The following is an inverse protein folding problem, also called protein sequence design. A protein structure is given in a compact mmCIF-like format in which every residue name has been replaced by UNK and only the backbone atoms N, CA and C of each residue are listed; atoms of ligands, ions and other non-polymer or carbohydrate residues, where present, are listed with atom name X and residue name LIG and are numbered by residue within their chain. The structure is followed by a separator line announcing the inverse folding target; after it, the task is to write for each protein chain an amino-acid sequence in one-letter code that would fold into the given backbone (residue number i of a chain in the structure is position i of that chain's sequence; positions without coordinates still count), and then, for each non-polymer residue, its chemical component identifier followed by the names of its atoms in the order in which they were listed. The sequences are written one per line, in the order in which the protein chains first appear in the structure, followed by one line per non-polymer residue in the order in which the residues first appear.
data_IF_553952640569
#
_entry.id   IF_553952640569
#
_cell.length_a   1.000
_cell.length_b   1.000
_cell.length_c   1.000
_cell.angle_alpha   90.00
_cell.angle_beta   90.00
_cell.angle_gamma   90.00
#
_symmetry.space_group_name_H-M   'P 1'
#
loop_
_entity.id
_entity.type
_entity.pdbx_description
1 polymer ?
#
# COMPACT_ATOMS: atom_id res chain seq x y z
N UNK A 1 -28.93 -26.32 8.97
CA UNK A 1 -28.42 -24.66 9.26
C UNK A 1 -27.74 -24.80 8.03
N UNK A 2 -27.97 -23.35 7.17
CA UNK A 2 -27.40 -22.82 5.91
C UNK A 2 -25.96 -22.11 6.28
N UNK A 3 -24.89 -22.54 5.99
CA UNK A 3 -23.64 -22.16 6.28
C UNK A 3 -23.47 -20.75 4.88
N UNK A 4 -23.44 -19.87 5.78
CA UNK A 4 -22.91 -18.67 5.13
C UNK A 4 -21.33 -18.35 4.66
N UNK A 5 -20.60 -17.57 3.77
CA UNK A 5 -19.96 -17.11 3.35
C UNK A 5 -19.72 -15.24 4.00
N UNK A 6 -18.95 -14.65 4.45
CA UNK A 6 -18.76 -13.20 4.93
C UNK A 6 -17.34 -12.59 4.32
N UNK A 7 -17.19 -11.38 4.33
CA UNK A 7 -15.67 -10.89 4.39
C UNK A 7 -15.94 -9.97 5.86
N UNK A 8 -14.53 -9.63 6.19
CA UNK A 8 -13.94 -8.57 7.11
C UNK A 8 -13.46 -7.63 6.29
N UNK A 9 -13.85 -6.28 6.85
CA UNK A 9 -12.96 -5.25 6.20
C UNK A 9 -11.46 -5.79 5.51
N UNK A 10 -10.49 -6.57 6.23
CA UNK A 10 -9.44 -6.58 5.75
C UNK A 10 -9.68 -7.77 4.54
N UNK A 11 -10.37 -8.91 4.85
CA UNK A 11 -10.50 -9.67 3.35
C UNK A 11 -11.33 -9.21 2.37
N UNK A 12 -12.31 -8.23 2.61
CA UNK A 12 -12.78 -7.28 1.96
C UNK A 12 -11.51 -6.40 0.92
N UNK A 13 -10.83 -5.84 1.06
CA UNK A 13 -9.51 -5.11 0.81
C UNK A 13 -8.57 -5.80 -0.19
N UNK A 14 -8.37 -6.65 0.64
CA UNK A 14 -6.93 -8.13 0.07
C UNK A 14 -7.64 -8.57 -0.68
N UNK A 15 -8.86 -9.09 -1.41
CA UNK A 15 -9.40 -10.13 -2.19
C UNK A 15 -9.82 -8.91 -3.41
N UNK A 16 -10.47 -7.61 -3.37
CA UNK A 16 -10.41 -6.42 -4.09
C UNK A 16 -9.07 -6.22 -4.79
N UNK A 17 -7.64 -6.29 -4.23
CA UNK A 17 -6.57 -5.38 -4.48
C UNK A 17 -6.38 -6.95 -4.84
N UNK A 18 -6.50 -7.58 -5.12
CA UNK A 18 -6.54 -9.27 -5.76
C UNK A 18 -7.04 -8.94 -6.84
N UNK A 19 -8.13 -8.43 -7.17
CA UNK A 19 -9.07 -8.81 -8.42
C UNK A 19 -8.46 -7.40 -9.28
N UNK A 20 -8.20 -6.72 -8.53
CA UNK A 20 -7.30 -5.77 -9.60
C UNK A 20 -6.37 -6.08 -10.24
N UNK A 21 -5.08 -6.39 -9.21
CA UNK A 21 -4.07 -7.10 -9.81
C UNK A 21 -4.54 -8.74 -10.95
N UNK A 22 -4.93 -9.26 -10.81
CA UNK A 22 -5.57 -10.25 -12.04
C UNK A 22 -6.23 -9.61 -12.87
N UNK A 23 -6.81 -8.40 -13.18
CA UNK A 23 -7.41 -7.67 -14.16
C UNK A 23 -8.67 -8.45 -14.31
N UNK A 24 -9.63 -8.64 -13.17
CA UNK A 24 -10.87 -8.92 -13.57
C UNK A 24 -11.99 -8.28 -13.87
N UNK A 25 -13.33 -8.70 -13.63
CA UNK A 25 -14.54 -7.62 -14.46
C UNK A 25 -14.99 -6.77 -13.23
N UNK A 26 -15.19 -7.21 -12.12
CA UNK A 26 -15.66 -6.91 -11.03
C UNK A 26 -15.34 -6.54 -9.44
N UNK A 27 -14.71 -4.92 -9.55
CA UNK A 27 -14.12 -4.59 -8.40
C UNK A 27 -14.93 -3.38 -7.59
N UNK A 28 -14.25 -3.53 -6.04
CA UNK A 28 -15.42 -2.37 -5.46
C UNK A 28 -14.57 -0.88 -5.41
N UNK A 29 -14.93 -0.10 -5.74
CA UNK A 29 -14.36 1.51 -5.70
C UNK A 29 -13.42 1.79 -4.02
N UNK A 30 -12.28 2.38 -4.45
CA UNK A 30 -11.40 2.19 -3.39
C UNK A 30 -12.38 3.04 -2.08
N UNK A 31 -12.36 4.38 -2.79
CA UNK A 31 -13.37 5.15 -1.51
C UNK A 31 -14.26 4.52 -1.05
N UNK A 32 -14.69 3.75 -0.92
CA UNK A 32 -16.00 2.51 -0.50
C UNK A 32 -15.19 1.53 0.55
N UNK A 33 -14.36 1.17 0.05
CA UNK A 33 -13.23 0.46 1.11
C UNK A 33 -12.74 1.37 2.35
N UNK A 34 -12.28 2.04 1.82
CA UNK A 34 -11.21 3.73 3.03
C UNK A 34 -12.45 3.68 4.08
N UNK A 35 -13.93 3.91 3.90
CA UNK A 35 -15.27 3.89 4.98
C UNK A 35 -15.85 2.99 5.73
N UNK A 36 -14.79 2.30 5.54
CA UNK A 36 -15.33 0.62 6.18
C UNK A 36 -15.15 0.58 7.70
N UNK A 37 -16.15 0.05 8.70
CA UNK A 37 -15.74 0.18 9.89
C UNK A 37 -14.68 -1.07 10.48
N UNK A 38 -13.30 -1.14 11.01
CA UNK A 38 -12.70 -2.02 11.58
C UNK A 38 -13.43 -3.19 11.86
N UNK A 39 -14.76 -3.74 12.19
CA UNK A 39 -14.97 -4.84 13.15
C UNK A 39 -16.36 -5.25 12.31
N UNK A 40 -16.32 -4.57 10.93
CA UNK A 40 -17.60 -4.79 9.79
C UNK A 40 -17.88 -6.15 9.32
N UNK A 41 -18.82 -7.00 9.95
CA UNK A 41 -18.95 -8.06 8.94
C UNK A 41 -19.55 -8.34 7.51
N UNK A 42 -19.16 -8.51 6.57
CA UNK A 42 -19.75 -7.96 5.23
C UNK A 42 -20.42 -9.55 4.87
N UNK A 43 -21.71 -9.53 4.66
CA UNK A 43 -22.37 -11.16 4.55
C UNK A 43 -22.36 -11.14 2.38
N UNK A 44 -22.03 -12.42 2.34
CA UNK A 44 -22.39 -12.82 0.70
C UNK A 44 -23.78 -13.16 0.70
N UNK A 45 -24.30 -12.07 0.24
CA UNK A 45 -25.92 -12.54 -0.21
C UNK A 45 -26.24 -13.48 -1.49
N UNK A 46 -25.26 -13.58 -2.79
CA UNK A 46 -25.19 -14.09 -3.75
C UNK A 46 -23.96 -14.54 -4.65
N UNK A 47 -23.51 -15.91 -4.77
CA UNK A 47 -22.65 -16.15 -5.50
C UNK A 47 -22.99 -16.83 -7.46
N UNK A 48 -21.98 -16.63 -7.92
CA UNK A 48 -22.15 -17.25 -9.49
C UNK A 48 -21.19 -17.63 -10.00
N UNK A 49 -20.58 -18.59 -10.54
CA UNK A 49 -19.75 -19.18 -11.72
C UNK A 49 -19.72 -18.07 -12.61
N UNK A 50 -18.95 -17.43 -12.98
CA UNK A 50 -18.67 -16.24 -13.82
C UNK A 50 -18.03 -16.86 -15.45
N UNK A 51 -17.24 -17.26 -15.02
CA UNK A 51 -15.99 -18.38 -15.99
C UNK A 51 -15.20 -19.48 -15.44
N UNK A 52 -14.59 -20.81 -16.07
CA UNK A 52 -13.71 -21.83 -15.33
C UNK A 52 -12.64 -21.50 -14.69
N UNK A 53 -13.02 -21.54 -13.37
CA UNK A 53 -12.13 -20.90 -12.39
C UNK A 53 -12.21 -19.08 -11.93
N UNK A 54 -13.14 -18.36 -12.37
CA UNK A 54 -14.00 -17.49 -11.54
C UNK A 54 -15.73 -17.17 -11.00
N UNK A 55 -15.57 -17.14 -9.40
CA UNK A 55 -16.74 -16.85 -8.64
C UNK A 55 -16.99 -15.14 -8.67
N UNK A 56 -17.87 -15.26 -9.15
CA UNK A 56 -18.39 -13.53 -8.65
C UNK A 56 -19.46 -13.23 -7.52
N UNK A 57 -19.19 -12.63 -6.52
CA UNK A 57 -19.91 -12.28 -5.31
C UNK A 57 -20.53 -11.44 -5.00
N UNK A 58 -22.07 -10.94 -4.85
CA UNK A 58 -22.67 -9.61 -4.19
C UNK A 58 -22.62 -9.85 -2.99
N UNK A 59 -22.50 -8.76 -2.72
CA UNK A 59 -22.13 -7.90 -1.29
C UNK A 59 -23.32 -6.95 -1.06
N UNK A 60 -23.86 -6.52 0.25
CA UNK A 60 -24.44 -5.81 0.49
C UNK A 60 -23.66 -4.29 1.11
N UNK A 61 -23.53 -2.95 0.79
CA UNK A 61 -22.36 -2.34 0.65
C UNK A 61 -22.73 -1.36 1.49
N UNK A 62 -24.25 -1.18 2.13
CA UNK A 62 -24.96 -0.14 3.06
C UNK A 62 -25.91 -0.20 3.72
N UNK A 63 -26.73 0.04 4.74
CA UNK A 63 -27.78 -0.05 5.61
C UNK A 63 -29.15 0.20 4.32
N UNK A 64 -29.11 0.63 3.66
CA UNK A 64 -30.02 1.36 2.34
C UNK A 64 -30.36 0.31 1.52
N UNK A 65 -29.50 -1.24 1.49
CA UNK A 65 -29.34 -2.27 0.63
C UNK A 65 -29.04 -2.28 -0.63
N UNK A 66 -27.54 -1.02 -1.18
CA UNK A 66 -27.18 -1.25 -2.34
C UNK A 66 -26.20 -2.18 -2.26
N UNK A 67 -25.70 -2.69 -3.11
CA UNK A 67 -24.75 -3.81 -3.55
C UNK A 67 -24.13 -3.58 -4.79
N UNK A 68 -22.92 -4.57 -4.14
CA UNK A 68 -21.89 -4.42 -5.09
C UNK A 68 -21.12 -6.04 -5.39
N UNK A 69 -20.88 -5.95 -6.66
CA UNK A 69 -20.07 -7.11 -6.95
C UNK A 69 -18.45 -6.91 -6.68
N UNK A 70 -17.88 -8.49 -6.60
CA UNK A 70 -16.71 -8.64 -6.49
C UNK A 70 -16.36 -9.90 -7.30
N UNK A 71 -15.13 -9.79 -8.09
CA UNK A 71 -14.79 -11.31 -9.10
C UNK A 71 -13.60 -11.92 -8.34
N UNK A 72 -13.58 -13.06 -7.71
CA UNK A 72 -12.53 -13.81 -7.18
C UNK A 72 -12.13 -15.19 -8.11
N UNK A 73 -11.20 -16.10 -7.36
CA UNK A 73 -10.88 -16.93 -7.85
C UNK A 73 -11.76 -17.89 -6.67
N UNK A 74 -11.87 -19.69 -7.37
CA UNK A 74 -12.58 -20.61 -6.72
C UNK A 74 -11.85 -20.70 -5.35
N UNK A 75 -11.01 -20.87 -5.61
CA UNK A 75 -9.58 -20.87 -3.82
C UNK A 75 -10.08 -20.18 -2.90
N UNK A 76 -10.01 -18.67 -3.49
CA UNK A 76 -10.09 -17.65 -2.15
C UNK A 76 -11.65 -17.57 -1.85
N UNK A 77 -12.76 -18.23 -3.03
CA UNK A 77 -14.10 -17.85 -2.13
C UNK A 77 -13.90 -19.51 -1.04
N UNK A 78 -13.12 -20.21 -1.68
CA UNK A 78 -13.18 -21.62 -0.72
C UNK A 78 -12.30 -21.27 0.49
N UNK A 79 -11.74 -20.43 0.58
CA UNK A 79 -11.04 -19.65 2.20
C UNK A 79 -12.05 -18.76 2.90
N UNK A 80 -12.91 -18.10 2.34
CA UNK A 80 -13.67 -17.05 3.22
C UNK A 80 -14.12 -17.41 4.49
N UNK A 81 -14.51 -16.87 5.68
CA UNK A 81 -15.00 -17.56 6.71
C UNK A 81 -15.76 -17.81 6.60
N UNK A 82 -17.08 -18.37 7.16
CA UNK A 82 -18.46 -18.74 7.74
C UNK A 82 -18.77 -18.56 8.50
N UNK A 83 -19.93 -18.27 8.84
CA UNK A 83 -20.39 -18.67 10.15
C UNK A 83 -22.41 -19.42 9.71
N UNK A 84 -22.68 -19.89 10.86
CA UNK A 84 -24.00 -20.72 11.00
C UNK A 84 -24.65 -19.57 11.75
N UNK A 85 -26.19 -20.20 11.51
CA UNK A 85 -27.57 -19.39 12.33
C UNK A 85 -27.79 -20.63 12.75
N UNK A 86 -27.80 -20.96 14.38
CA UNK A 86 -28.46 -21.74 15.57
C UNK A 86 -29.74 -21.33 15.02
N UNK A 87 -30.02 -22.72 15.78
CA UNK A 87 -31.63 -23.37 16.40
C UNK A 87 -32.94 -21.69 17.03
N UNK A 88 -32.30 -20.89 17.41
CA UNK A 88 -32.14 -19.55 18.17
C UNK A 88 -32.12 -18.63 17.35
N UNK A 89 -31.78 -18.53 16.05
CA UNK A 89 -31.49 -17.10 15.31
C UNK A 89 -29.90 -16.74 15.83
N UNK A 90 -29.23 -17.47 16.60
CA UNK A 90 -27.95 -16.86 17.04
C UNK A 90 -27.12 -16.89 15.80
N UNK A 91 -26.07 -16.19 15.42
CA UNK A 91 -25.17 -16.28 14.49
C UNK A 91 -23.76 -16.87 15.35
N UNK A 92 -23.39 -17.73 14.68
CA UNK A 92 -22.11 -18.29 15.30
C UNK A 92 -21.12 -17.94 14.16
N UNK A 93 -19.86 -17.50 14.29
CA UNK A 93 -19.08 -17.26 13.14
C UNK A 93 -18.06 -18.59 13.53
N UNK A 94 -16.93 -18.81 12.66
CA UNK A 94 -16.04 -19.53 12.54
C UNK A 94 -15.03 -18.59 13.37
N UNK A 95 -13.76 -19.56 14.11
CA UNK A 95 -13.10 -18.52 14.96
C UNK A 95 -11.53 -18.66 14.03
N UNK A 96 -10.87 -17.84 14.19
CA UNK A 96 -9.62 -17.70 14.12
C UNK A 96 -8.91 -18.99 13.62
N UNK A 97 -9.00 -20.16 14.46
CA UNK A 97 -8.19 -21.37 14.27
C UNK A 97 -9.12 -21.62 13.39
N UNK A 98 -10.21 -22.07 13.23
CA UNK A 98 -10.96 -22.69 12.44
C UNK A 98 -10.91 -22.21 10.90
N UNK A 99 -11.11 -20.67 10.90
CA UNK A 99 -9.97 -20.03 9.59
C UNK A 99 -8.80 -20.32 9.12
N UNK A 100 -8.06 -20.44 9.85
CA UNK A 100 -6.67 -20.36 9.68
C UNK A 100 -6.37 -22.04 9.33
N UNK A 101 -7.07 -23.05 9.74
CA UNK A 101 -6.72 -24.52 9.19
C UNK A 101 -7.23 -24.30 7.48
N UNK A 102 -7.71 -23.41 7.08
CA UNK A 102 -8.23 -23.59 5.41
C UNK A 102 -7.15 -22.56 4.50
N UNK A 103 -5.76 -21.86 5.25
CA UNK A 103 -4.95 -21.64 4.32
C UNK A 103 -4.19 -22.38 3.90
N UNK A 104 -3.82 -22.19 2.58
CA UNK A 104 -2.70 -22.75 1.95
C UNK A 104 -1.47 -23.25 2.14
N UNK A 105 -1.17 -22.39 3.14
CA UNK A 105 0.17 -22.30 4.02
C UNK A 105 0.38 -22.86 4.99
N UNK A 106 0.44 -24.38 5.44
CA UNK A 106 -0.09 -25.20 6.49
C UNK A 106 1.61 -25.08 7.38
N UNK A 107 2.70 -24.57 6.63
CA UNK A 107 3.88 -24.57 7.33
C UNK A 107 4.70 -23.49 7.78
N UNK A 108 3.89 -22.56 7.91
CA UNK A 108 5.11 -21.42 7.79
C UNK A 108 4.46 -21.00 9.17
N UNK A 109 5.13 -20.37 9.85
CA UNK A 109 5.05 -19.22 11.17
C UNK A 109 4.48 -17.71 10.36
N UNK A 110 3.23 -17.21 11.10
CA UNK A 110 2.94 -16.24 10.54
C UNK A 110 3.20 -15.47 11.60
N UNK A 111 3.70 -13.35 11.37
CA UNK A 111 3.40 -13.12 12.34
C UNK A 111 2.22 -11.54 11.87
N UNK A 112 1.30 -11.37 12.51
CA UNK A 112 0.36 -10.41 12.14
C UNK A 112 1.27 -8.78 12.49
N UNK A 113 1.88 -8.07 11.52
CA UNK A 113 2.16 -6.97 11.41
C UNK A 113 0.91 -5.86 11.64
N UNK A 114 0.98 -5.43 12.64
CA UNK A 114 -0.51 -4.12 12.37
C UNK A 114 0.27 -2.99 11.87
N UNK A 115 -0.02 -2.45 11.28
CA UNK A 115 1.02 -1.63 10.37
C UNK A 115 -0.01 -0.09 11.14
N UNK A 116 0.10 0.49 11.65
CA UNK A 116 -0.66 1.98 11.87
C UNK A 116 0.25 2.76 10.90
N UNK A 117 -0.39 3.47 9.93
CA UNK A 117 -0.14 4.15 8.89
C UNK A 117 -1.00 5.34 8.97
N UNK A 118 -0.44 6.41 9.75
CA UNK A 118 -0.90 7.98 9.61
C UNK A 118 -1.92 7.87 8.19
N UNK A 119 -3.38 8.08 8.10
CA UNK A 119 -4.18 8.69 6.67
C UNK A 119 -3.27 9.93 5.58
N UNK A 120 -2.94 9.29 4.72
CA UNK A 120 -1.99 11.05 4.20
C UNK A 120 -2.31 10.50 2.96
N UNK A 121 -2.39 11.59 2.30
CA UNK A 121 -2.04 11.32 0.63
C UNK A 121 -1.75 11.28 0.11
N UNK A 122 -0.15 9.60 0.62
CA UNK A 122 1.13 9.63 -0.55
C UNK A 122 0.83 9.61 -2.01
N UNK A 123 -0.09 9.17 -2.69
CA UNK A 123 -0.25 9.52 -3.68
C UNK A 123 -0.15 11.11 -4.30
N UNK A 124 -0.71 11.99 -3.42
CA UNK A 124 -0.29 13.54 -4.11
C UNK A 124 1.16 13.86 -3.77
N UNK A 125 1.23 13.17 -2.72
CA UNK A 125 2.81 14.22 -2.59
C UNK A 125 3.85 13.44 -3.48
N UNK A 126 4.06 11.89 -3.94
CA UNK A 126 4.30 11.13 -5.09
C UNK A 126 4.27 11.72 -6.12
N UNK A 127 3.09 12.30 -6.46
CA UNK A 127 2.96 12.81 -7.97
C UNK A 127 3.76 14.34 -8.18
N UNK A 128 3.63 15.25 -6.71
CA UNK A 128 3.76 16.23 -6.80
C UNK A 128 5.85 15.78 -7.21
N UNK A 129 6.57 15.05 -6.19
CA UNK A 129 7.92 14.75 -6.41
C UNK A 129 8.40 14.45 -7.39
N UNK A 130 7.64 13.86 -7.76
CA UNK A 130 8.15 12.56 -9.42
C UNK A 130 7.64 14.00 -10.67
N UNK A 131 6.87 14.51 -10.61
CA UNK A 131 6.60 15.60 -11.62
C UNK A 131 7.63 16.44 -11.30
N UNK A 132 8.07 17.28 -10.12
CA UNK A 132 9.17 18.22 -10.22
C UNK A 132 10.58 17.88 -10.64
N UNK A 133 10.69 16.55 -10.41
CA UNK A 133 12.09 16.44 -10.91
C UNK A 133 12.16 15.60 -12.73
N UNK A 134 10.68 15.47 -13.28
CA UNK A 134 10.85 15.18 -14.83
C UNK A 134 10.55 13.62 -14.40
N UNK A 135 10.03 12.96 -13.78
CA UNK A 135 10.06 11.89 -13.48
C UNK A 135 11.35 11.05 -13.36
N UNK A 136 12.13 11.50 -12.85
CA UNK A 136 14.12 11.40 -13.03
C UNK A 136 14.33 11.10 -11.68
N UNK A 137 15.15 10.24 -11.35
CA UNK A 137 16.38 10.04 -10.04
C UNK A 137 17.08 10.77 -10.26
N UNK A 138 17.21 11.48 -8.88
CA UNK A 138 18.00 12.56 -8.58
C UNK A 138 19.39 12.22 -8.69
N UNK A 139 19.57 11.01 -8.47
CA UNK A 139 21.05 10.20 -8.44
C UNK A 139 21.41 9.22 -9.25
N UNK A 140 21.01 9.14 -10.37
CA UNK A 140 21.29 8.28 -11.31
C UNK A 140 20.36 8.85 -12.72
N UNK A 141 19.59 9.31 -12.34
CA UNK A 141 18.83 10.24 -13.83
C UNK A 141 17.59 8.85 -14.77
N UNK A 142 17.52 8.19 -13.98
CA UNK A 142 16.53 6.83 -14.59
C UNK A 142 15.16 7.20 -14.44
N UNK A 143 14.96 7.15 -15.51
CA UNK A 143 12.88 7.35 -16.07
C UNK A 143 12.19 6.84 -15.87
N UNK A 144 12.42 5.62 -15.37
CA UNK A 144 11.13 4.74 -15.18
C UNK A 144 10.33 4.72 -14.05
N UNK A 145 8.64 5.70 -14.04
CA UNK A 145 8.19 6.20 -13.08
C UNK A 145 7.89 5.08 -12.30
N UNK A 146 7.39 3.50 -12.33
CA UNK A 146 7.17 2.41 -12.01
C UNK A 146 8.55 2.28 -10.46
N UNK A 147 9.32 2.27 -10.96
CA UNK A 147 10.69 2.22 -10.45
C UNK A 147 11.22 3.47 -9.10
N UNK A 148 10.51 4.93 -9.31
CA UNK A 148 10.98 5.74 -8.67
C UNK A 148 9.65 6.23 -7.61
N UNK A 149 10.20 6.81 -6.82
CA UNK A 149 9.88 7.12 -5.09
C UNK A 149 10.19 8.31 -4.68
N UNK A 150 9.55 8.82 -4.10
CA UNK A 150 9.37 10.08 -3.81
C UNK A 150 9.82 9.66 -2.03
N UNK A 151 10.90 10.45 -1.71
CA UNK A 151 11.65 10.26 -0.39
C UNK A 151 11.55 11.28 0.29
N UNK A 152 11.29 11.30 1.35
CA UNK A 152 11.12 12.43 2.52
C UNK A 152 12.71 12.39 2.92
N UNK A 153 13.26 13.75 2.57
CA UNK A 153 14.46 14.08 3.24
C UNK A 153 14.25 14.06 5.10
N UNK A 154 13.35 14.74 5.34
CA UNK A 154 13.14 14.53 6.70
C UNK A 154 12.10 13.54 7.06
N UNK A 155 12.43 12.32 8.02
CA UNK A 155 10.99 11.43 7.74
C UNK A 155 9.92 12.02 8.29
N UNK A 156 8.71 11.21 8.17
CA UNK A 156 7.02 11.47 9.05
C UNK A 156 7.04 11.40 9.98
N UNK A 157 8.06 10.69 10.37
CA UNK A 157 8.02 9.82 12.01
C UNK A 157 8.40 11.08 13.08
N UNK A 158 9.78 11.99 12.31
CA UNK A 158 10.47 12.66 12.85
C UNK A 158 9.42 14.36 12.50
N UNK A 159 8.17 14.19 11.85
CA UNK A 159 7.33 16.11 11.45
C UNK A 159 7.91 16.08 10.47
N UNK A 160 8.70 15.26 9.49
CA UNK A 160 8.22 16.12 7.95
C UNK A 160 7.14 16.33 7.05
N UNK A 161 6.93 17.30 6.76
CA UNK A 161 5.64 17.60 5.62
C UNK A 161 5.30 16.77 4.28
N UNK A 162 4.45 16.62 3.92
CA UNK A 162 4.63 16.47 2.52
C UNK A 162 4.63 17.40 1.21
N UNK A 163 5.93 17.91 1.38
CA UNK A 163 5.87 19.53 0.48
C UNK A 163 7.24 18.91 -0.59
N UNK A 164 7.36 19.53 -1.31
CA UNK A 164 8.03 19.29 -2.29
C UNK A 164 9.48 19.47 -2.36
N UNK A 165 9.77 20.46 -0.96
CA UNK A 165 11.27 20.81 -0.95
C UNK A 165 12.04 19.86 0.16
N UNK A 166 10.67 19.07 0.61
CA UNK A 166 11.36 17.77 1.71
C UNK A 166 10.81 16.63 0.78
N UNK A 167 11.04 16.52 -0.56
CA UNK A 167 11.04 15.39 -1.59
C UNK A 167 11.80 15.32 -2.04
N UNK A 168 13.09 14.22 -2.34
CA UNK A 168 13.34 13.49 -3.20
C UNK A 168 13.04 12.65 -4.35
N UNK A 169 12.82 12.76 -5.54
CA UNK A 169 12.99 12.01 -6.89
C UNK A 169 13.98 10.59 -6.67
N UNK A 170 13.80 9.27 -6.49
CA UNK A 170 14.71 8.78 -5.86
C UNK A 170 14.53 7.30 -6.71
N UNK A 171 15.17 6.24 -7.34
CA UNK A 171 14.75 5.46 -7.70
C UNK A 171 14.91 4.20 -6.58
N UNK A 172 14.25 3.03 -6.43
CA UNK A 172 14.35 2.39 -5.47
C UNK A 172 15.81 1.93 -4.53
N UNK A 173 16.16 1.65 -5.15
CA UNK A 173 18.18 1.64 -5.07
C UNK A 173 18.45 2.81 -4.14
N UNK A 174 18.02 3.47 -4.66
CA UNK A 174 18.48 5.07 -4.17
C UNK A 174 18.11 5.05 -2.91
N UNK A 175 16.47 5.03 -2.66
CA UNK A 175 15.77 5.59 -1.61
C UNK A 175 16.29 4.50 -0.69
N UNK A 176 16.81 2.90 -0.78
CA UNK A 176 17.20 1.92 0.10
C UNK A 176 18.52 2.43 0.32
N UNK A 177 19.19 3.12 -0.03
CA UNK A 177 20.93 3.29 -0.10
C UNK A 177 20.80 4.50 1.06
N UNK A 178 19.50 5.76 0.72
CA UNK A 178 20.38 6.87 1.11
C UNK A 178 19.52 6.98 3.02
N UNK A 179 18.31 6.07 2.72
CA UNK A 179 17.51 5.40 3.80
C UNK A 179 18.45 4.64 5.01
N UNK A 180 19.15 3.91 4.88
CA UNK A 180 20.67 3.50 5.38
C UNK A 180 22.01 3.72 5.80
N UNK A 181 21.87 5.20 4.92
CA UNK A 181 23.17 5.86 5.01
C UNK A 181 23.93 5.35 4.13
N UNK A 182 23.99 4.44 3.07
CA UNK A 182 25.11 4.01 2.33
C UNK A 182 24.95 5.56 0.90
N UNK A 183 24.46 6.18 1.22
CA UNK A 183 24.83 7.56 0.27
C UNK A 183 24.32 8.92 1.15
N UNK A 184 24.63 9.87 0.91
CA UNK A 184 24.30 10.82 1.85
C UNK A 184 24.19 12.05 0.76
N UNK A 185 23.32 13.02 0.93
CA UNK A 185 23.41 14.11 0.17
C UNK A 185 23.42 15.66 1.16
N UNK A 186 24.45 16.32 0.57
CA UNK A 186 24.83 17.14 1.93
C UNK A 186 23.52 18.51 1.37
N UNK A 187 23.93 19.76 2.15
CA UNK A 187 23.00 21.06 2.05
C UNK A 187 23.66 21.48 0.72
N UNK A 188 24.44 21.46 -0.16
CA UNK A 188 24.96 22.17 -1.41
C UNK A 188 24.23 21.18 -2.53
N UNK A 189 23.96 19.87 -1.85
CA UNK A 189 23.51 18.61 -3.26
C UNK A 189 24.64 17.91 -3.66
N UNK A 190 25.94 17.65 -3.14
CA UNK A 190 27.18 17.08 -2.98
C UNK A 190 26.71 15.46 -2.55
N UNK A 191 26.93 14.58 -3.23
CA UNK A 191 26.53 12.69 -3.33
C UNK A 191 27.84 12.65 -2.29
N UNK A 192 28.00 12.27 -0.94
CA UNK A 192 28.82 11.18 -0.26
C UNK A 192 28.24 9.88 -0.66
N UNK A 193 29.22 8.81 -0.72
CA UNK A 193 29.23 8.02 -1.65
C UNK A 193 29.65 6.86 0.08
N UNK A 194 29.25 5.82 0.49
CA UNK A 194 29.95 5.36 2.27
C UNK A 194 29.55 3.96 1.76
N UNK A 195 29.68 3.45 0.52
CA UNK A 195 29.40 2.18 0.18
C UNK A 195 30.08 1.74 -0.98
N UNK A 196 31.24 1.14 -1.45
CA UNK A 196 32.10 0.47 -2.53
C UNK A 196 31.67 -0.06 -3.36
N UNK A 197 30.68 -0.22 -3.11
CA UNK A 197 29.67 -1.17 -4.26
C UNK A 197 28.23 -0.40 -4.90
N UNK A 198 28.20 1.05 -4.51
CA UNK A 198 27.51 1.49 -5.10
C UNK A 198 27.89 2.39 -6.38
N UNK A 199 27.54 2.30 -7.20
CA UNK A 199 28.00 3.38 -8.48
C UNK A 199 27.17 4.07 -8.87
N UNK A 200 27.88 5.45 -8.39
CA UNK A 200 26.84 7.08 -8.79
C UNK A 200 27.61 7.49 -9.51
N UNK A 201 26.51 8.11 -10.77
CA UNK A 201 27.22 8.02 -11.80
C UNK A 201 27.70 9.71 -11.46
N UNK A 202 26.94 10.57 -11.16
CA UNK A 202 27.24 12.37 -10.24
C UNK A 202 27.73 12.10 -9.36
N UNK A 203 28.66 13.56 -8.91
CA UNK A 203 28.61 14.04 -7.50
C UNK A 203 27.99 14.41 -7.31
N UNK A 204 27.16 15.20 -7.94
CA UNK A 204 25.63 16.02 -7.38
C UNK A 204 24.61 15.67 -7.52
N UNK A 205 23.59 16.12 -6.95
CA UNK A 205 22.19 15.32 -7.91
C UNK A 205 21.78 15.92 -8.71
N UNK A 206 21.15 16.04 -9.49
CA UNK A 206 20.02 16.08 -10.38
C UNK A 206 19.13 16.94 -9.68
N UNK A 207 18.50 18.29 -10.00
CA UNK A 207 18.02 19.10 -8.99
C UNK A 207 16.59 19.42 -10.08
N UNK A 208 15.57 18.98 -9.58
CA UNK A 208 14.13 19.77 -10.73
C UNK A 208 14.28 20.84 -11.62
N UNK A 209 14.47 21.29 -12.64
CA UNK A 209 13.97 22.05 -13.29
C UNK A 209 13.68 23.31 -13.10
N UNK A 210 12.85 23.59 -12.07
CA UNK A 210 12.41 24.75 -11.41
C UNK A 210 12.89 24.86 -9.99
N UNK A 211 13.81 25.80 -9.97
CA UNK A 211 14.21 26.52 -8.64
C UNK A 211 13.60 26.51 -7.22
N UNK A 212 11.77 26.84 -7.49
CA UNK A 212 11.25 26.60 -6.62
C UNK A 212 11.03 25.59 -6.00
N UNK A 213 11.20 24.37 -6.95
CA UNK A 213 11.09 22.62 -6.23
C UNK A 213 12.43 22.23 -6.02
N UNK A 214 13.58 22.63 -5.56
CA UNK A 214 14.66 22.35 -4.84
C UNK A 214 14.42 21.74 -3.81
N UNK A 215 15.32 20.91 -3.35
CA UNK A 215 14.97 20.09 -1.56
C UNK A 215 15.62 21.58 -0.53
N UNK A 216 15.08 21.29 0.62
CA UNK A 216 15.37 22.54 1.06
C UNK A 216 16.67 22.31 1.42
N UNK A 217 17.52 22.96 1.69
CA UNK A 217 19.03 23.31 2.44
C UNK A 217 18.94 22.73 4.23
N UNK A 218 17.84 23.24 4.66
CA UNK A 218 17.47 23.31 6.04
C UNK A 218 17.30 21.84 6.39
N UNK A 219 16.74 21.32 5.16
CA UNK A 219 16.00 20.01 5.27
C UNK A 219 17.07 19.16 5.45
N UNK A 220 17.93 19.24 3.83
CA UNK A 220 19.10 17.86 4.16
C UNK A 220 20.61 18.43 5.39
N UNK A 221 20.68 19.33 5.79
CA UNK A 221 21.10 19.44 6.76
C UNK A 221 20.51 18.93 8.64
N UNK A 222 19.22 18.94 8.46
CA UNK A 222 18.84 18.20 9.33
C UNK A 222 18.86 16.89 9.59
N UNK A 223 18.27 16.41 8.22
CA UNK A 223 18.63 14.81 8.22
C UNK A 223 19.94 14.33 8.81
N UNK A 224 20.83 15.09 9.08
CA UNK A 224 22.16 14.24 9.40
C UNK A 224 22.60 15.14 11.16
N UNK A 225 21.83 16.10 11.03
CA UNK A 225 22.40 16.84 12.68
C UNK A 225 21.37 16.38 13.67
N UNK A 226 20.60 15.65 13.56
CA UNK A 226 19.41 15.00 14.27
C UNK A 226 18.58 15.65 15.29
N UNK A 227 18.77 17.56 14.59
CA UNK A 227 17.93 18.47 15.14
C UNK A 227 16.66 18.51 14.54
N UNK A 228 16.07 17.83 14.77
CA UNK A 228 14.32 17.64 14.13
C UNK A 228 13.27 18.17 14.73
#
# INVERSE_FOLDING_TARGET
MKIKKYFTKWLLIEYNNAAIRENRNRQLKEDYLDNLPDDIIIPIVLMFYHTRDEIRVQIVLDEKGNTGFLDMSSERYGMLPQYKTDVNGKFIFETDEQIRKKFPYKNREWTQKVIKKPYRKQNVFRKLVLEAYDNQCAICGVKEPKILRAAHIVPVTKGGNDKIENGLCLCTNHEIAYDQGLIKITMNGDIEVYSESLNIPYQKILYPSDQKNYPSKKYLNMKYTNNY
#
